data_IF_498395940088
#
_entry.id   IF_498395940088
#
_cell.length_a   1.000
_cell.length_b   1.000
_cell.length_c   1.000
_cell.angle_alpha   90.00
_cell.angle_beta   90.00
_cell.angle_gamma   90.00
#
_symmetry.space_group_name_H-M   'P 1'
#
loop_
_entity.id
_entity.type
_entity.pdbx_description
1 polymer ?
#
# COMPACT_ATOMS: atom_id res chain seq x y z
N UNK A 1 -25.06 -0.90 3.97
CA UNK A 1 -26.06 -1.34 2.97
C UNK A 1 -24.90 -1.77 1.55
N UNK A 2 -25.84 -2.76 0.71
CA UNK A 2 -25.01 -2.88 -1.32
C UNK A 2 -25.98 -2.68 -1.34
N UNK A 3 -25.65 -1.69 -2.49
CA UNK A 3 -26.80 -2.01 -3.95
C UNK A 3 -26.92 -3.28 -4.41
N UNK A 4 -28.10 -3.46 -5.19
CA UNK A 4 -27.98 -4.38 -6.84
C UNK A 4 -27.19 -3.93 -7.84
N UNK A 5 -25.93 -4.75 -8.17
CA UNK A 5 -25.29 -4.24 -9.40
C UNK A 5 -26.06 -5.30 -10.77
N UNK A 6 -26.03 -4.71 -11.94
CA UNK A 6 -26.52 -5.17 -12.97
C UNK A 6 -25.26 -5.83 -13.90
N UNK A 7 -24.01 -5.67 -13.52
CA UNK A 7 -22.74 -6.11 -13.92
C UNK A 7 -21.63 -5.02 -13.48
N UNK A 8 -20.42 -5.88 -13.98
CA UNK A 8 -19.05 -4.60 -13.60
C UNK A 8 -18.47 -4.76 -14.96
N UNK A 9 -18.46 -3.37 -15.17
CA UNK A 9 -18.44 -2.95 -16.46
C UNK A 9 -16.64 -2.01 -16.46
N UNK A 10 -15.66 -1.78 -17.29
CA UNK A 10 -14.48 -1.73 -17.13
C UNK A 10 -14.29 -1.14 -15.72
N UNK A 11 -14.11 -2.09 -15.11
CA UNK A 11 -13.70 -2.33 -13.69
C UNK A 11 -14.62 -1.34 -12.44
N UNK A 12 -15.60 -1.10 -12.97
CA UNK A 12 -16.73 -0.64 -12.01
C UNK A 12 -17.82 -1.31 -11.80
N UNK A 13 -18.56 -1.68 -10.79
CA UNK A 13 -20.16 -2.12 -10.60
C UNK A 13 -20.81 -0.64 -11.41
N UNK A 14 -22.17 -1.15 -12.49
CA UNK A 14 -22.83 -0.87 -12.69
C UNK A 14 -24.11 -0.44 -11.98
N UNK A 15 -25.07 0.19 -11.33
CA UNK A 15 -25.75 0.01 -10.59
C UNK A 15 -27.16 1.13 -10.86
N UNK A 16 -28.14 0.83 -11.10
CA UNK A 16 -28.97 1.80 -11.57
C UNK A 16 -29.99 2.10 -10.35
N UNK A 17 -30.22 1.30 -9.66
CA UNK A 17 -30.25 1.84 -8.24
C UNK A 17 -29.89 2.43 -7.26
N UNK A 18 -28.36 2.55 -7.78
CA UNK A 18 -27.42 3.11 -6.39
C UNK A 18 -27.67 4.72 -6.14
N UNK A 19 -28.01 5.51 -7.01
CA UNK A 19 -28.44 7.11 -7.25
C UNK A 19 -29.41 7.12 -6.00
N UNK A 20 -30.70 6.55 -6.14
CA UNK A 20 -31.99 6.54 -5.15
C UNK A 20 -31.33 6.12 -3.89
N UNK A 21 -30.75 5.43 -3.67
CA UNK A 21 -30.21 4.54 -2.53
C UNK A 21 -29.43 5.31 -1.87
N UNK A 22 -28.13 5.67 -2.50
CA UNK A 22 -27.89 6.91 -2.00
C UNK A 22 -28.22 8.06 -1.41
N UNK A 23 -29.18 8.85 -2.59
CA UNK A 23 -30.17 9.94 -2.19
C UNK A 23 -30.88 9.73 -0.78
N UNK A 24 -31.41 8.16 -0.78
CA UNK A 24 -32.11 7.61 0.74
C UNK A 24 -31.00 7.67 1.86
N UNK A 25 -30.27 7.37 1.59
CA UNK A 25 -29.16 6.94 3.07
C UNK A 25 -28.42 8.63 2.94
N UNK A 26 -28.39 9.15 2.14
CA UNK A 26 -27.62 10.57 2.46
C UNK A 26 -28.01 11.71 3.45
N UNK A 27 -29.51 11.25 3.49
CA UNK A 27 -30.76 12.60 3.77
C UNK A 27 -30.64 12.73 4.92
N UNK A 28 -30.14 11.52 5.72
CA UNK A 28 -30.17 11.57 7.47
C UNK A 28 -28.48 11.77 7.76
N UNK A 29 -27.69 11.96 6.73
CA UNK A 29 -26.36 12.49 6.98
C UNK A 29 -25.97 13.56 6.97
N UNK A 30 -24.76 13.57 8.19
CA UNK A 30 -23.91 15.18 8.20
C UNK A 30 -22.96 15.37 7.35
N UNK A 31 -22.34 14.28 7.27
CA UNK A 31 -21.45 14.30 6.32
C UNK A 31 -21.46 13.22 5.42
N UNK A 32 -21.31 13.38 3.86
CA UNK A 32 -20.96 12.51 2.88
C UNK A 32 -19.63 11.88 2.52
N UNK A 33 -18.88 10.70 2.94
CA UNK A 33 -17.34 10.66 2.53
C UNK A 33 -17.47 9.65 1.37
N UNK A 34 -16.58 9.55 0.54
CA UNK A 34 -16.96 9.07 -1.01
C UNK A 34 -15.12 8.60 -1.01
N UNK A 35 -15.30 7.56 -1.54
CA UNK A 35 -13.90 6.79 -2.06
C UNK A 35 -13.90 6.86 -3.39
N UNK A 36 -12.59 7.64 -4.03
CA UNK A 36 -12.36 7.81 -5.55
C UNK A 36 -10.93 6.99 -5.62
N UNK A 37 -11.02 6.67 -7.15
CA UNK A 37 -12.27 7.58 -7.98
C UNK A 37 -13.19 5.96 -8.01
N UNK A 38 -14.58 6.63 -8.29
CA UNK A 38 -15.68 5.58 -8.19
C UNK A 38 -17.12 6.49 -8.89
N UNK A 39 -16.80 6.64 -10.37
CA UNK A 39 -17.86 7.80 -11.43
C UNK A 39 -19.33 7.64 -10.68
N UNK A 40 -19.69 6.71 -10.52
CA UNK A 40 -21.11 6.46 -10.03
C UNK A 40 -21.37 7.04 -8.68
N UNK A 41 -20.70 7.42 -8.06
CA UNK A 41 -20.63 7.73 -6.29
C UNK A 41 -20.34 9.23 -6.66
N UNK A 42 -19.18 9.67 -7.78
CA UNK A 42 -19.35 11.12 -7.98
C UNK A 42 -20.89 11.63 -8.52
N UNK A 43 -21.57 10.77 -9.42
CA UNK A 43 -22.52 11.07 -9.62
C UNK A 43 -23.83 11.32 -8.98
N UNK A 44 -23.65 10.36 -8.41
CA UNK A 44 -25.04 9.82 -7.14
C UNK A 44 -24.61 11.24 -6.11
N UNK A 45 -23.50 12.09 -5.36
CA UNK A 45 -23.69 12.56 -4.71
C UNK A 45 -24.37 14.29 -5.37
N UNK A 46 -23.35 14.04 -6.87
CA UNK A 46 -23.95 15.67 -7.22
C UNK A 46 -25.53 14.87 -7.67
N UNK A 47 -26.02 14.35 -8.14
CA UNK A 47 -28.03 14.40 -7.99
C UNK A 47 -28.77 14.00 -7.48
N UNK A 48 -27.95 13.67 -6.17
CA UNK A 48 -29.09 13.28 -5.14
C UNK A 48 -29.80 14.43 -4.15
N UNK A 49 -29.02 15.75 -4.56
CA UNK A 49 -30.05 17.22 -4.05
C UNK A 49 -29.45 16.67 -2.33
N UNK A 50 -27.94 16.46 -2.25
CA UNK A 50 -27.40 16.58 -1.33
C UNK A 50 -27.01 17.74 -0.56
N UNK A 51 -26.90 18.53 0.67
CA UNK A 51 -26.58 19.62 0.78
C UNK A 51 -25.69 20.05 1.74
N UNK A 52 -25.79 18.92 2.73
CA UNK A 52 -24.63 18.57 3.75
C UNK A 52 -23.04 18.73 3.53
N UNK A 53 -22.10 18.53 4.44
CA UNK A 53 -20.78 18.61 4.01
C UNK A 53 -20.10 17.56 3.21
N UNK A 54 -19.09 17.05 2.27
CA UNK A 54 -18.80 16.24 1.21
C UNK A 54 -17.15 16.17 1.26
N UNK A 55 -16.92 14.74 2.25
CA UNK A 55 -15.48 14.63 1.93
C UNK A 55 -15.25 13.39 0.95
N UNK A 56 -14.23 13.46 0.67
CA UNK A 56 -13.67 12.50 -0.78
C UNK A 56 -12.36 11.77 0.18
N UNK A 57 -11.82 10.73 -0.17
CA UNK A 57 -11.11 9.98 -0.22
C UNK A 57 -10.17 9.59 -1.63
N UNK A 58 -9.47 10.70 -2.14
CA UNK A 58 -8.23 9.52 -3.20
C UNK A 58 -7.43 9.06 -3.40
N UNK A 59 -8.00 7.81 -3.59
CA UNK A 59 -6.84 6.69 -4.03
C UNK A 59 -5.60 6.30 -4.99
N UNK A 60 -6.08 7.23 -5.83
CA UNK A 60 -5.35 7.34 -6.92
C UNK A 60 -6.05 7.70 -8.52
N UNK A 61 -5.29 8.25 -9.35
CA UNK A 61 -5.65 9.16 -9.90
C UNK A 61 -6.16 8.03 -11.55
N UNK A 62 -6.97 7.78 -11.95
CA UNK A 62 -7.48 6.89 -13.39
C UNK A 62 -6.41 6.78 -14.85
N UNK A 63 -5.53 6.20 -14.79
CA UNK A 63 -4.73 6.06 -15.55
C UNK A 63 -5.00 5.42 -17.48
N UNK A 64 -5.28 4.08 -17.04
CA UNK A 64 -5.73 3.73 -18.06
C UNK A 64 -6.88 3.60 -19.22
N UNK A 65 -7.77 4.28 -18.65
CA UNK A 65 -9.08 4.82 -19.29
C UNK A 65 -9.32 6.17 -20.55
N UNK A 66 -8.02 6.83 -21.00
CA UNK A 66 -8.28 7.97 -21.47
C UNK A 66 -9.31 8.39 -22.57
N UNK A 67 -10.18 7.43 -22.97
CA UNK A 67 -11.52 7.83 -23.67
C UNK A 67 -12.50 8.28 -22.46
N UNK A 68 -12.73 7.10 -21.98
CA UNK A 68 -13.92 7.33 -20.78
C UNK A 68 -13.41 8.29 -20.10
N UNK A 69 -12.32 8.65 -19.53
CA UNK A 69 -12.14 10.10 -19.15
C UNK A 69 -12.05 11.22 -19.51
N UNK A 70 -12.21 11.65 -20.76
CA UNK A 70 -12.89 12.85 -21.19
C UNK A 70 -14.35 12.70 -20.66
N UNK A 71 -15.09 11.42 -20.71
CA UNK A 71 -16.46 11.95 -20.40
C UNK A 71 -16.77 12.24 -18.86
N UNK A 72 -16.14 11.40 -18.11
CA UNK A 72 -15.90 11.61 -16.84
C UNK A 72 -15.65 12.43 -16.26
N UNK A 73 -14.89 13.33 -16.62
CA UNK A 73 -13.68 14.85 -16.39
C UNK A 73 -14.90 15.61 -15.78
N UNK A 74 -15.45 16.15 -16.05
CA UNK A 74 -16.99 17.09 -16.37
C UNK A 74 -17.63 16.76 -14.46
N UNK A 75 -17.77 15.56 -14.71
CA UNK A 75 -18.45 15.11 -13.10
C UNK A 75 -17.23 14.92 -12.42
N UNK A 76 -16.05 14.52 -12.38
CA UNK A 76 -15.38 13.93 -11.31
C UNK A 76 -15.06 16.01 -10.98
N UNK A 77 -14.48 16.91 -12.09
CA UNK A 77 -14.40 18.25 -11.63
C UNK A 77 -15.72 18.83 -10.63
N UNK A 78 -16.94 18.98 -11.29
CA UNK A 78 -18.15 18.98 -10.43
C UNK A 78 -17.67 18.61 -9.22
N UNK A 79 -17.56 17.38 -8.80
CA UNK A 79 -17.49 17.16 -7.76
C UNK A 79 -16.69 16.76 -7.00
N UNK A 80 -15.23 17.01 -7.60
CA UNK A 80 -14.27 18.17 -6.80
C UNK A 80 -14.03 19.40 -6.76
N UNK A 81 -15.03 20.07 -6.90
CA UNK A 81 -15.22 21.51 -6.93
C UNK A 81 -16.44 21.57 -5.65
N UNK A 82 -16.96 20.48 -5.27
CA UNK A 82 -18.41 20.06 -4.60
C UNK A 82 -17.49 19.75 -2.93
N UNK A 83 -16.50 18.99 -3.32
CA UNK A 83 -16.25 18.26 -1.87
C UNK A 83 -15.44 19.44 -1.02
N UNK A 84 -15.56 19.75 0.33
CA UNK A 84 -15.18 20.68 0.96
C UNK A 84 -13.64 20.07 2.00
N UNK A 85 -13.57 18.95 1.46
CA UNK A 85 -12.14 18.10 2.12
C UNK A 85 -11.91 16.99 0.76
N UNK A 86 -10.20 16.67 0.05
CA UNK A 86 -10.45 15.90 -0.19
C UNK A 86 -9.36 15.19 0.50
N UNK A 87 -8.96 13.88 1.00
CA UNK A 87 -8.24 13.03 1.80
C UNK A 87 -7.34 12.78 0.36
N UNK A 88 -5.81 12.79 0.94
CA UNK A 88 -5.09 11.91 0.14
C UNK A 88 -3.85 11.32 0.80
N UNK A 89 -3.42 9.91 0.42
CA UNK A 89 -2.67 8.94 1.25
C UNK A 89 -1.30 9.91 1.32
N UNK A 90 -0.46 10.81 0.37
CA UNK A 90 0.30 11.38 0.71
C UNK A 90 0.86 12.57 -0.01
N UNK A 91 1.61 13.25 0.33
CA UNK A 91 1.71 15.00 -0.46
C UNK A 91 2.26 14.42 -1.86
N UNK A 92 2.45 13.47 -2.14
CA UNK A 92 3.02 12.80 -3.92
C UNK A 92 1.87 12.80 -4.24
N UNK A 93 0.64 12.20 -3.95
CA UNK A 93 -0.58 12.22 -4.65
C UNK A 93 -1.31 13.51 -4.88
N UNK A 94 -0.70 14.71 -4.16
CA UNK A 94 -1.57 16.09 -4.66
C UNK A 94 -0.86 16.85 -5.73
N UNK A 95 1.12 16.42 -6.00
CA UNK A 95 1.53 17.34 -6.45
C UNK A 95 1.62 16.63 -8.04
N UNK A 96 1.68 14.80 -7.79
CA UNK A 96 1.98 14.44 -8.93
C UNK A 96 0.44 13.82 -9.75
N UNK A 97 -0.65 14.43 -9.02
CA UNK A 97 -2.01 14.24 -9.39
C UNK A 97 -2.03 15.04 -10.89
N UNK A 98 -2.73 15.05 -11.77
CA UNK A 98 -2.76 15.49 -13.00
C UNK A 98 -4.47 16.04 -12.99
N UNK A 99 -5.39 15.80 -11.36
CA UNK A 99 -6.76 16.30 -11.23
C UNK A 99 -6.38 17.25 -9.99
N UNK A 100 -6.15 16.98 -9.37
CA UNK A 100 -5.59 17.37 -7.70
C UNK A 100 -5.62 18.99 -8.02
N UNK A 101 -4.16 19.49 -8.79
CA UNK A 101 -3.58 20.72 -8.72
C UNK A 101 -4.69 22.01 -8.29
N UNK A 102 -5.63 22.03 -9.26
CA UNK A 102 -6.69 22.85 -8.62
C UNK A 102 -7.64 23.17 -7.69
N UNK A 103 -7.52 21.91 -6.97
CA UNK A 103 -7.92 21.65 -5.71
C UNK A 103 -7.13 21.25 -4.13
N UNK A 104 -5.85 21.67 -4.30
CA UNK A 104 -4.52 21.49 -3.93
C UNK A 104 -5.17 22.00 -2.13
N UNK A 105 -5.69 23.17 -2.22
CA UNK A 105 -5.68 24.49 -1.16
C UNK A 105 -7.23 23.16 -0.50
N UNK A 106 -7.98 22.26 -0.55
CA UNK A 106 -8.84 21.43 0.15
C UNK A 106 -8.38 19.75 0.03
N UNK A 107 -6.99 20.32 0.06
CA UNK A 107 -6.64 18.73 0.05
C UNK A 107 -5.77 18.32 0.94
N UNK A 108 -6.07 17.37 1.96
CA UNK A 108 -5.47 17.36 3.39
C UNK A 108 -4.85 15.17 3.64
N UNK A 109 -3.64 15.63 3.88
CA UNK A 109 -2.77 13.96 4.00
C UNK A 109 -3.45 13.76 5.30
N UNK A 110 -3.95 12.81 5.18
CA UNK A 110 -4.90 11.53 5.74
C UNK A 110 -4.35 10.27 4.79
N UNK A 111 -3.03 9.58 5.75
CA UNK A 111 -2.03 7.96 5.36
C UNK A 111 -3.67 6.77 5.40
N UNK A 112 -2.94 6.18 5.24
CA UNK A 112 -4.33 4.47 5.38
C UNK A 112 -3.27 4.14 7.08
N UNK A 113 -4.51 4.04 7.79
CA UNK A 113 -3.99 3.24 9.00
C UNK A 113 -3.41 1.78 9.12
N UNK A 114 -3.24 1.31 10.03
CA UNK A 114 -2.83 -0.09 10.06
C UNK A 114 -2.96 -0.53 11.54
N UNK A 115 -3.70 -1.41 12.30
CA UNK A 115 -4.74 -1.84 13.40
C UNK A 115 -2.76 -2.51 14.42
N UNK A 116 -2.36 -1.76 14.41
CA UNK A 116 -0.53 -1.90 15.11
C UNK A 116 -0.62 -3.30 15.94
N UNK A 117 -1.82 -2.89 17.09
CA UNK A 117 -2.32 -3.66 18.00
C UNK A 117 -2.39 -5.32 17.44
N UNK A 118 -3.51 -5.44 16.67
CA UNK A 118 -3.17 -6.80 16.15
C UNK A 118 -2.10 -7.15 15.39
N UNK A 119 -0.73 -7.02 15.80
CA UNK A 119 0.67 -7.32 15.03
C UNK A 119 1.57 -7.55 15.95
N UNK A 120 1.37 -6.11 17.20
CA UNK A 120 1.98 -6.10 17.79
C UNK A 120 1.67 -7.58 19.69
N UNK A 121 0.40 -8.13 19.47
CA UNK A 121 -0.38 -9.09 19.97
C UNK A 121 0.10 -10.59 19.39
N UNK A 122 0.60 -10.33 18.34
CA UNK A 122 0.39 -11.81 17.43
C UNK A 122 1.52 -12.67 18.34
N UNK A 123 1.72 -13.71 17.96
CA UNK A 123 2.02 -14.79 18.24
C UNK A 123 3.42 -14.79 17.91
N UNK A 124 4.49 -14.94 18.89
CA UNK A 124 6.23 -14.92 18.08
C UNK A 124 6.66 -16.17 17.42
N UNK A 125 6.05 -17.01 16.63
CA UNK A 125 6.40 -18.30 15.86
C UNK A 125 7.59 -18.15 15.23
N UNK A 126 8.46 -19.13 15.24
CA UNK A 126 9.86 -19.11 14.52
C UNK A 126 9.55 -19.91 13.29
N UNK A 127 8.34 -19.01 13.03
CA UNK A 127 7.23 -19.48 10.93
C UNK A 127 8.52 -19.79 10.09
N UNK A 128 9.41 -18.78 9.56
CA UNK A 128 10.63 -18.40 8.35
C UNK A 128 11.86 -19.01 8.85
N UNK A 129 12.07 -19.06 10.83
CA UNK A 129 13.43 -20.06 11.41
C UNK A 129 12.88 -21.39 11.07
N UNK A 130 11.86 -21.58 11.12
CA UNK A 130 11.81 -23.22 10.83
C UNK A 130 12.78 -24.00 9.73
N UNK A 131 12.02 -23.07 8.78
CA UNK A 131 12.20 -23.32 7.41
C UNK A 131 13.17 -22.66 6.51
N UNK A 132 14.74 -22.34 7.30
CA UNK A 132 15.75 -21.87 7.05
C UNK A 132 16.87 -22.80 6.94
N UNK A 133 17.67 -23.13 5.65
CA UNK A 133 18.29 -24.16 5.36
C UNK A 133 19.56 -23.97 6.52
N UNK A 134 20.18 -22.87 6.03
CA UNK A 134 21.23 -21.99 7.10
C UNK A 134 20.85 -21.26 7.92
N UNK A 135 20.49 -21.73 9.73
CA UNK A 135 20.20 -21.51 10.80
C UNK A 135 21.41 -19.55 11.33
N UNK A 136 21.94 -19.66 10.24
CA UNK A 136 22.79 -18.16 10.21
C UNK A 136 22.35 -17.20 9.53
N UNK A 137 21.17 -17.49 8.35
CA UNK A 137 21.04 -16.84 7.75
C UNK A 137 20.06 -15.97 8.28
N UNK A 138 19.85 -14.44 7.50
CA UNK A 138 19.07 -13.63 7.74
C UNK A 138 17.72 -13.69 6.72
N UNK A 139 16.70 -13.36 7.17
CA UNK A 139 15.71 -13.99 6.71
C UNK A 139 14.25 -12.98 5.56
N UNK A 140 14.71 -12.77 4.78
CA UNK A 140 14.41 -11.74 3.63
C UNK A 140 12.75 -11.77 3.48
N UNK A 141 11.93 -10.98 3.88
CA UNK A 141 10.74 -11.28 3.18
C UNK A 141 10.06 -10.62 2.58
N UNK A 142 9.14 -10.62 1.51
CA UNK A 142 8.56 -10.45 0.16
C UNK A 142 6.87 -11.02 0.74
N UNK A 143 5.97 -9.69 0.89
CA UNK A 143 4.42 -10.54 0.40
C UNK A 143 3.64 -9.92 -0.80
N UNK A 144 3.08 -10.06 -1.59
CA UNK A 144 2.11 -10.12 -2.64
C UNK A 144 1.78 -10.66 -3.52
N UNK A 145 0.83 -9.94 -4.90
CA UNK A 145 0.55 -10.74 -5.66
C UNK A 145 2.08 -10.89 -6.13
N UNK A 146 1.91 -12.06 -7.08
CA UNK A 146 3.20 -12.44 -8.09
C UNK A 146 3.17 -12.04 -9.36
N UNK A 147 2.97 -10.60 -9.76
CA UNK A 147 2.61 -9.72 -11.22
C UNK A 147 3.75 -9.21 -11.64
N UNK A 148 4.25 -8.89 -12.92
CA UNK A 148 5.38 -7.80 -13.00
C UNK A 148 5.75 -6.73 -12.10
N UNK A 149 4.63 -6.00 -12.08
CA UNK A 149 5.00 -4.26 -11.66
C UNK A 149 5.44 -4.82 -9.91
N UNK A 150 5.36 -6.12 -9.21
CA UNK A 150 5.78 -6.10 -8.23
C UNK A 150 7.84 -6.26 -8.08
N UNK A 151 8.29 -6.56 -9.06
CA UNK A 151 9.80 -6.67 -9.41
C UNK A 151 10.39 -8.15 -8.93
N UNK A 152 9.95 -9.24 -8.51
CA UNK A 152 10.22 -9.90 -7.84
C UNK A 152 11.26 -10.84 -8.64
N UNK A 153 11.09 -10.47 -10.23
CA UNK A 153 11.99 -11.22 -10.64
C UNK A 153 13.39 -10.65 -10.71
N UNK A 154 13.77 -8.90 -10.31
CA UNK A 154 14.25 -8.19 -9.46
C UNK A 154 15.02 -8.49 -8.69
N UNK A 155 14.39 -8.67 -7.87
CA UNK A 155 14.58 -9.40 -6.72
C UNK A 155 15.54 -10.56 -6.62
N UNK A 156 15.08 -11.30 -7.13
CA UNK A 156 15.47 -12.99 -7.65
C UNK A 156 16.96 -12.54 -8.39
N UNK A 157 17.05 -11.73 -9.45
CA UNK A 157 18.69 -11.59 -9.59
C UNK A 157 19.72 -11.15 -8.71
N UNK A 158 18.76 -10.28 -7.93
CA UNK A 158 19.81 -9.54 -7.12
C UNK A 158 20.16 -10.80 -6.05
N UNK A 159 19.76 -11.27 -5.62
CA UNK A 159 20.48 -12.51 -5.15
C UNK A 159 21.20 -13.43 -5.42
N UNK A 160 21.93 -13.20 -6.88
CA UNK A 160 23.06 -13.94 -7.05
C UNK A 160 23.92 -12.95 -6.48
N UNK A 161 24.17 -11.86 -6.03
CA UNK A 161 25.22 -11.18 -5.66
C UNK A 161 24.88 -10.81 -4.14
N UNK A 162 24.25 -11.28 -3.41
CA UNK A 162 24.11 -11.53 -1.73
C UNK A 162 24.47 -12.63 -1.19
N UNK A 163 24.62 -12.25 -0.27
CA UNK A 163 25.40 -13.26 1.11
C UNK A 163 24.52 -13.59 2.70
N UNK A 164 24.42 -14.71 3.16
CA UNK A 164 24.15 -14.98 4.57
C UNK A 164 22.32 -14.82 4.70
N UNK A 165 21.78 -14.65 3.85
CA UNK A 165 20.50 -14.48 3.73
C UNK A 165 19.74 -15.73 2.50
N UNK A 166 18.52 -15.56 3.19
CA UNK A 166 17.34 -16.35 2.78
C UNK A 166 15.98 -15.75 2.58
N UNK A 167 15.54 -15.93 1.30
CA UNK A 167 14.13 -14.99 0.81
C UNK A 167 13.05 -15.97 0.75
N UNK A 168 12.02 -15.31 1.41
CA UNK A 168 10.43 -15.77 2.12
C UNK A 168 9.34 -15.06 0.79
N UNK A 169 8.94 -15.81 -0.20
CA UNK A 169 8.06 -15.08 -0.92
C UNK A 169 6.76 -15.56 -0.36
N UNK A 170 6.06 -14.88 0.03
CA UNK A 170 4.38 -15.03 0.51
C UNK A 170 3.41 -14.45 -0.34
N UNK A 171 2.92 -15.40 -1.37
CA UNK A 171 1.77 -14.42 -2.08
C UNK A 171 1.52 -15.94 -3.57
N UNK A 172 0.32 -15.60 -4.11
CA UNK A 172 0.11 -16.20 -5.29
C UNK A 172 -0.23 -14.98 -7.08
N UNK A 173 0.26 -15.84 -7.91
CA UNK A 173 -0.23 -15.05 -8.91
C UNK A 173 0.45 -15.73 -10.44
N UNK A 174 0.03 -14.80 -11.88
CA UNK A 174 0.56 -15.42 -12.76
C UNK A 174 2.30 -15.65 -13.20
N UNK A 175 2.75 -15.35 -12.30
CA UNK A 175 4.11 -15.17 -12.31
C UNK A 175 4.76 -16.54 -11.63
N UNK A 176 3.83 -16.84 -10.55
CA UNK A 176 4.30 -18.00 -10.01
C UNK A 176 5.40 -18.91 -10.44
N UNK A 177 5.10 -19.89 -11.08
CA UNK A 177 5.95 -20.78 -11.96
C UNK A 177 6.80 -19.95 -12.79
N UNK A 178 6.89 -19.12 -13.29
CA UNK A 178 8.10 -18.50 -14.30
C UNK A 178 9.28 -18.61 -13.36
N UNK A 179 8.74 -17.46 -11.86
CA UNK A 179 9.81 -17.59 -11.14
C UNK A 179 10.63 -18.72 -10.24
N UNK A 180 9.91 -19.72 -9.92
CA UNK A 180 10.16 -21.04 -9.78
C UNK A 180 11.00 -21.59 -10.87
N UNK A 181 10.73 -21.54 -11.80
CA UNK A 181 11.83 -21.66 -12.88
C UNK A 181 13.11 -20.90 -12.94
N UNK A 182 12.97 -19.92 -13.14
CA UNK A 182 14.01 -18.38 -12.67
C UNK A 182 15.08 -18.87 -11.64
N UNK A 183 14.09 -19.03 -10.53
CA UNK A 183 15.36 -19.84 -9.14
C UNK A 183 15.87 -20.79 -9.13
N UNK A 184 15.22 -21.81 -10.31
CA UNK A 184 16.04 -23.44 -10.31
C UNK A 184 17.28 -22.87 -11.80
N UNK A 185 17.13 -22.55 -12.61
CA UNK A 185 18.06 -21.79 -13.44
C UNK A 185 19.13 -21.16 -12.86
N UNK A 186 19.02 -20.53 -12.00
CA UNK A 186 19.80 -19.23 -11.21
C UNK A 186 20.39 -20.31 -10.40
N UNK A 187 20.05 -21.56 -9.63
CA UNK A 187 20.88 -22.46 -8.68
C UNK A 187 20.75 -22.03 -7.37
N UNK A 188 19.26 -21.30 -7.56
CA UNK A 188 19.44 -20.35 -5.76
C UNK A 188 18.02 -20.70 -5.09
N UNK A 189 17.58 -22.48 -5.24
CA UNK A 189 16.86 -23.24 -5.11
C UNK A 189 16.90 -23.50 -3.47
N UNK A 190 17.85 -23.55 -3.15
CA UNK A 190 18.03 -23.49 -0.98
C UNK A 190 17.91 -22.04 -0.67
N UNK A 191 17.71 -20.89 -1.33
CA UNK A 191 17.84 -19.79 -0.93
C UNK A 191 16.52 -19.56 -0.63
N UNK A 192 15.73 -19.56 -1.92
CA UNK A 192 14.30 -18.88 -2.02
C UNK A 192 13.22 -19.85 -1.49
N UNK A 193 11.88 -19.35 -0.66
CA UNK A 193 10.96 -20.71 0.04
C UNK A 193 9.53 -19.63 -0.40
N UNK A 194 9.41 -20.36 -2.18
CA UNK A 194 7.98 -19.61 -1.65
C UNK A 194 6.86 -20.46 -0.83
N UNK A 195 6.01 -19.32 -0.24
CA UNK A 195 5.24 -19.67 0.91
C UNK A 195 3.94 -20.00 0.46
N UNK A 196 3.61 -19.66 -0.50
CA UNK A 196 2.32 -19.57 -0.98
C UNK A 196 1.33 -18.56 -0.70
N UNK A 197 -0.25 -18.39 -0.17
CA UNK A 197 -1.06 -17.76 -0.03
C UNK A 197 -1.08 -18.25 1.81
N UNK A 198 -0.72 -17.05 2.96
CA UNK A 198 -0.61 -17.52 4.16
C UNK A 198 -1.76 -17.19 4.97
N UNK A 199 -2.15 -17.62 5.74
CA UNK A 199 -3.05 -17.14 7.18
C UNK A 199 -2.61 -15.72 7.40
N UNK A 200 -4.00 -14.69 7.92
CA UNK A 200 -3.57 -13.91 8.30
C UNK A 200 -2.96 -14.28 9.59
N UNK A 201 -2.85 -15.38 10.34
CA UNK A 201 -1.90 -15.30 11.83
C UNK A 201 -0.71 -16.02 11.43
N UNK A 202 -0.61 -16.76 10.06
CA UNK A 202 1.35 -17.22 9.98
C UNK A 202 1.86 -15.99 8.84
N UNK A 203 0.72 -14.62 8.81
CA UNK A 203 1.42 -13.52 7.69
C UNK A 203 2.40 -13.34 8.47
N UNK A 204 1.76 -12.76 9.92
CA UNK A 204 1.82 -11.70 11.19
C UNK A 204 2.96 -12.34 11.93
N UNK A 205 3.18 -13.80 12.12
CA UNK A 205 4.14 -14.58 12.29
C UNK A 205 5.61 -14.27 11.47
N UNK A 206 5.25 -14.55 10.18
CA UNK A 206 6.30 -14.37 9.04
C UNK A 206 7.06 -12.77 9.34
N UNK A 207 6.16 -11.52 9.58
CA UNK A 207 6.62 -10.36 9.84
C UNK A 207 7.17 -10.25 11.49
N UNK A 208 6.63 -11.29 11.83
CA UNK A 208 7.62 -11.01 13.62
C UNK A 208 9.02 -11.72 13.60
N UNK A 209 8.97 -12.71 12.78
CA UNK A 209 9.94 -14.27 12.15
C UNK A 209 11.14 -13.44 11.09
N UNK A 210 10.58 -12.05 10.67
CA UNK A 210 11.65 -12.12 9.82
C UNK A 210 12.63 -10.95 10.15
N UNK A 211 13.96 -10.60 8.95
CA UNK A 211 15.05 -9.42 9.40
C UNK A 211 14.76 -8.65 8.84
N UNK A 212 14.58 -8.58 7.40
CA UNK A 212 14.01 -7.45 6.52
C UNK A 212 12.87 -7.94 5.46
N UNK A 213 12.39 -6.48 5.54
CA UNK A 213 11.23 -6.75 4.82
C UNK A 213 12.12 -6.08 3.12
N UNK A 214 11.52 -6.65 1.93
CA UNK A 214 11.57 -5.64 0.56
C UNK A 214 10.41 -5.91 -0.49
N UNK A 215 10.74 -4.54 -0.79
CA UNK A 215 9.27 -4.68 -2.03
C UNK A 215 10.03 -3.61 -3.17
N UNK A 216 10.35 -4.79 -3.75
CA UNK A 216 11.54 -4.11 -4.91
C UNK A 216 10.14 -3.64 -6.21
N UNK A 217 9.36 -3.17 -5.99
CA UNK A 217 8.17 -3.11 -7.08
C UNK A 217 8.72 -1.94 -8.00
N UNK A 218 8.45 -2.16 -9.49
CA UNK A 218 8.74 -1.21 -10.60
C UNK A 218 8.32 -0.83 -11.54
N UNK A 219 6.85 -0.39 -10.91
CA UNK A 219 6.02 0.45 -11.78
C UNK A 219 5.00 1.40 -10.75
N UNK A 220 4.67 2.48 -11.13
CA UNK A 220 3.75 3.09 -10.17
C UNK A 220 2.30 2.56 -10.35
N UNK A 221 1.88 1.58 -10.34
CA UNK A 221 0.79 0.83 -10.18
C UNK A 221 0.95 0.49 -8.76
N UNK A 222 2.47 0.72 -7.87
CA UNK A 222 2.50 0.39 -6.89
C UNK A 222 1.99 1.53 -6.02
N UNK A 223 0.86 2.34 -5.09
CA UNK A 223 1.10 3.07 -4.33
C UNK A 223 1.43 4.06 -3.61
N UNK A 224 0.72 3.25 -2.21
CA UNK A 224 1.32 3.31 -0.75
C UNK A 224 1.49 2.30 -0.31
N UNK A 225 1.12 1.03 -0.25
CA UNK A 225 2.25 -0.12 0.31
C UNK A 225 1.65 -0.53 1.75
N UNK A 226 0.52 -0.97 2.13
CA UNK A 226 0.28 -0.95 3.16
C UNK A 226 0.87 -1.80 3.91
N UNK A 227 1.68 -3.25 2.88
CA UNK A 227 2.50 -4.62 3.21
C UNK A 227 3.82 -3.60 4.09
N UNK A 228 4.24 -2.83 4.04
CA UNK A 228 5.90 -2.02 4.31
C UNK A 228 5.05 -1.59 5.90
N UNK A 229 3.92 -1.17 6.57
CA UNK A 229 3.77 -0.75 7.76
C UNK A 229 3.92 -1.81 8.37
N UNK A 230 3.18 -3.11 7.44
CA UNK A 230 3.03 -4.57 8.52
C UNK A 230 4.56 -4.97 9.10
N UNK A 231 5.50 -4.64 7.92
CA UNK A 231 6.77 -5.11 8.05
C UNK A 231 7.31 -4.28 9.38
N UNK A 232 7.01 -3.18 9.13
CA UNK A 232 7.99 -2.04 10.24
C UNK A 232 7.10 -1.99 11.40
N UNK A 233 5.81 -2.45 11.46
CA UNK A 233 5.22 -2.51 13.05
C UNK A 233 5.47 -3.84 14.23
N UNK A 234 6.48 -4.47 13.40
CA UNK A 234 7.31 -5.63 14.00
C UNK A 234 8.54 -5.41 14.45
N UNK A 235 9.28 -4.03 13.66
CA UNK A 235 10.13 -3.54 13.90
C UNK A 235 11.61 -3.68 12.62
N UNK A 236 10.87 -4.35 11.60
CA UNK A 236 12.14 -4.47 10.62
C UNK A 236 12.02 -3.32 9.59
N UNK A 237 13.45 -3.18 9.18
CA UNK A 237 13.68 -2.15 8.08
C UNK A 237 13.19 -2.93 6.96
N UNK A 238 12.78 -1.83 6.38
CA UNK A 238 12.60 -2.10 4.24
C UNK A 238 13.33 -1.29 3.65
N UNK A 239 13.48 -2.63 2.45
CA UNK A 239 14.24 -2.14 1.20
C UNK A 239 13.20 -2.10 0.66
N UNK A 240 13.04 -0.63 -0.60
CA UNK A 240 11.67 -0.13 -1.10
C UNK A 240 12.29 0.74 -2.78
N UNK A 241 11.54 0.52 -3.30
CA UNK A 241 12.16 1.20 -4.59
C UNK A 241 11.66 2.90 -4.91
N UNK A 242 12.87 3.77 -5.52
CA UNK A 242 12.22 4.83 -5.30
C UNK A 242 11.31 5.07 -6.49
N UNK A 243 10.08 4.95 -6.54
CA UNK A 243 9.02 4.57 -7.06
C UNK A 243 8.29 6.52 -6.90
N UNK A 244 7.90 7.18 -8.21
CA UNK A 244 7.34 8.65 -7.52
C UNK A 244 5.60 8.49 -7.08
N UNK A 245 5.87 7.42 -5.99
CA UNK A 245 4.63 7.05 -5.78
C UNK A 245 4.45 7.54 -4.15
N UNK A 246 3.74 6.98 -2.92
CA UNK A 246 3.61 6.76 -1.76
C UNK A 246 4.85 5.56 -1.27
N UNK A 247 5.30 4.79 -1.73
CA UNK A 247 6.34 3.73 -1.26
C UNK A 247 7.62 4.61 -0.50
N UNK A 248 8.02 5.33 -1.52
CA UNK A 248 8.95 5.80 -0.58
C UNK A 248 8.99 6.73 0.74
N UNK A 249 7.53 7.42 0.51
CA UNK A 249 7.17 7.97 2.22
C UNK A 249 6.65 7.10 3.12
N UNK A 250 6.39 5.96 2.64
CA UNK A 250 5.58 5.27 4.04
C UNK A 250 7.27 4.72 4.66
N UNK A 251 8.76 4.13 3.90
CA UNK A 251 9.95 4.02 4.72
C UNK A 251 10.49 4.89 4.19
N UNK A 252 10.84 6.00 4.81
CA UNK A 252 12.19 6.52 3.99
C UNK A 252 13.50 6.28 4.41
N UNK A 253 14.18 6.93 2.94
CA UNK A 253 15.56 6.01 2.92
C UNK A 253 16.39 6.73 4.48
N UNK A 254 17.30 6.30 4.73
CA UNK A 254 18.57 6.24 5.62
C UNK A 254 17.97 6.62 7.07
N UNK A 255 16.70 6.14 7.06
CA UNK A 255 15.94 6.73 8.46
C UNK A 255 15.01 5.04 8.76
N UNK A 256 14.17 4.80 8.11
CA UNK A 256 13.82 3.02 8.38
C UNK A 256 14.33 2.53 7.59
N UNK A 257 15.03 2.87 6.04
CA UNK A 257 15.25 1.43 5.42
C UNK A 257 16.07 2.13 4.35
N UNK A 258 16.32 1.58 3.45
CA UNK A 258 17.00 1.62 2.04
C UNK A 258 15.91 1.50 0.56
N UNK A 259 16.32 3.19 -0.17
CA UNK A 259 15.49 3.35 -1.11
C UNK A 259 16.29 3.18 -2.20
N UNK A 260 16.31 2.27 -3.54
CA UNK A 260 16.93 2.03 -4.16
C UNK A 260 16.53 1.92 -5.71
N UNK A 261 16.84 2.30 -6.89
CA UNK A 261 16.26 2.69 -8.00
C UNK A 261 15.74 1.48 -8.61
N UNK A 262 14.34 1.28 -9.17
CA UNK A 262 13.52 0.37 -9.95
C UNK A 262 14.33 0.06 -10.94
N UNK A 263 14.21 -1.62 -10.99
CA UNK A 263 14.68 -2.29 -12.03
C UNK A 263 16.34 -2.50 -11.89
N UNK A 264 17.13 -1.80 -10.99
CA UNK A 264 18.59 -1.89 -10.56
C UNK A 264 19.04 -3.24 -9.38
N UNK A 265 19.11 -4.41 -10.65
CA UNK A 265 19.61 -5.38 -9.41
C UNK A 265 20.76 -5.38 -8.89
N UNK A 266 22.10 -4.56 -9.07
CA UNK A 266 22.85 -4.35 -8.40
C UNK A 266 22.63 -3.50 -7.19
N UNK A 267 22.20 -2.06 -7.36
CA UNK A 267 21.54 -1.27 -6.00
C UNK A 267 20.57 -2.32 -4.87
N UNK A 268 19.51 -3.18 -5.50
CA UNK A 268 19.24 -4.00 -4.46
C UNK A 268 19.69 -5.06 -3.64
N UNK A 269 20.78 -5.40 -4.48
CA UNK A 269 21.90 -6.69 -4.03
C UNK A 269 22.72 -6.03 -2.76
N UNK A 270 23.10 -4.90 -3.22
CA UNK A 270 24.20 -3.55 -2.19
C UNK A 270 23.29 -3.20 -1.17
N UNK A 271 22.17 -2.80 -1.58
CA UNK A 271 21.29 -2.68 -0.11
C UNK A 271 20.91 -4.41 0.76
N UNK A 272 20.68 -4.99 0.07
CA UNK A 272 20.32 -6.60 0.86
C UNK A 272 21.99 -6.60 1.60
N UNK A 273 22.67 -6.77 1.00
CA UNK A 273 23.99 -6.88 1.75
C UNK A 273 24.48 -6.01 3.11
N UNK A 274 24.37 -4.64 2.57
CA UNK A 274 24.03 -3.74 4.09
C UNK A 274 23.47 -4.41 5.33
N UNK A 275 22.56 -4.29 5.11
CA UNK A 275 21.08 -4.99 6.16
C UNK A 275 21.84 -6.23 6.41
N UNK A 276 21.79 -6.81 5.62
CA UNK A 276 22.11 -8.56 6.17
C UNK A 276 23.39 -8.11 7.54
N UNK A 277 24.69 -7.48 6.76
CA UNK A 277 25.88 -7.81 7.65
C UNK A 277 26.26 -6.33 8.87
N UNK A 278 24.97 -5.15 8.64
CA UNK A 278 25.55 -4.27 9.86
C UNK A 278 23.97 -4.33 10.65
N UNK A 279 24.45 -5.10 11.33
CA UNK A 279 23.20 -5.26 12.74
C UNK A 279 23.20 -4.01 13.36
N UNK A 280 23.16 -3.42 13.73
CA UNK A 280 23.54 -2.02 14.67
C UNK A 280 22.40 -1.07 13.36
N UNK A 281 22.76 -0.66 12.18
CA UNK A 281 21.72 -0.41 11.10
C UNK A 281 20.83 -0.64 10.83
N UNK A 282 20.50 -2.11 10.81
CA UNK A 282 19.17 -2.79 10.57
C UNK A 282 18.15 -2.47 11.57
N UNK A 283 19.04 -3.07 13.36
CA UNK A 283 18.25 -2.46 14.15
C UNK A 283 17.93 -0.90 14.49
N UNK A 284 18.48 0.10 14.18
CA UNK A 284 18.69 1.38 14.07
C UNK A 284 17.18 1.59 13.21
N UNK A 285 16.94 0.81 11.92
CA UNK A 285 16.09 1.32 10.95
C UNK A 285 14.94 0.57 11.07
N UNK A 286 15.33 -0.93 11.67
CA UNK A 286 13.92 -1.14 12.69
C UNK A 286 13.12 -0.68 13.92
N UNK A 287 13.75 0.46 14.56
CA UNK A 287 13.53 0.67 15.71
C UNK A 287 12.81 2.52 15.24
N UNK A 288 13.39 2.79 14.15
CA UNK A 288 12.58 3.96 13.13
C UNK A 288 11.57 3.63 12.72
N UNK A 289 11.47 2.39 12.04
CA UNK A 289 10.01 1.64 11.86
C UNK A 289 9.29 1.91 12.37
N UNK A 290 9.23 1.20 13.56
CA UNK A 290 8.32 0.61 14.29
C UNK A 290 7.65 2.16 15.28
N UNK A 291 8.65 3.06 15.25
CA UNK A 291 8.00 4.46 15.83
C UNK A 291 7.51 5.04 14.83
N UNK A 292 7.72 5.19 14.03
CA UNK A 292 7.31 6.14 12.35
C UNK A 292 5.61 5.71 12.13
N UNK A 293 5.55 3.79 12.43
CA UNK A 293 4.28 3.97 11.97
C UNK A 293 3.24 3.74 13.41
N UNK A 294 4.12 3.82 14.52
CA UNK A 294 2.79 3.85 15.73
C UNK A 294 2.64 5.43 15.48
N UNK A 295 3.22 6.59 15.53
CA UNK A 295 2.91 7.98 14.83
C UNK A 295 2.38 8.61 14.15
N UNK A 296 2.60 7.78 12.96
CA UNK A 296 1.82 8.41 11.58
C UNK A 296 0.90 7.51 11.27
N UNK A 297 0.75 6.27 11.01
CA UNK A 297 -0.15 5.12 9.90
C UNK A 297 -0.95 4.35 11.72
N UNK A 298 -0.99 4.22 12.97
CA UNK A 298 -1.58 4.16 14.02
C UNK A 298 -3.22 4.09 13.47
N UNK A 299 -4.27 3.03 13.51
CA UNK A 299 -5.36 3.08 13.04
C UNK A 299 -6.17 4.48 13.92
N UNK A 300 -5.93 4.45 15.30
CA UNK A 300 -6.12 5.24 16.23
C UNK A 300 -6.53 6.61 15.53
N UNK A 301 -4.85 6.81 15.24
CA UNK A 301 -4.42 8.50 15.09
C UNK A 301 -5.17 9.18 13.49
N UNK A 302 -5.41 8.13 12.57
CA UNK A 302 -5.59 8.20 11.62
C UNK A 302 -7.09 7.94 11.90
N UNK A 303 -8.18 7.88 12.72
CA UNK A 303 -9.24 8.14 12.79
C UNK A 303 -9.57 9.45 13.86
N UNK A 304 -9.00 9.31 14.28
CA UNK A 304 -8.79 10.42 15.47
C UNK A 304 -8.52 12.11 14.46
N UNK A 305 -7.99 11.98 13.45
CA UNK A 305 -7.42 12.90 12.29
C UNK A 305 -8.66 12.78 11.60
N UNK A 306 -9.25 12.30 11.48
CA UNK A 306 -10.71 12.09 10.59
C UNK A 306 -11.85 12.67 11.18
N UNK A 307 -11.68 12.45 12.59
CA UNK A 307 -13.11 12.95 13.33
C UNK A 307 -12.42 14.05 13.41
N UNK A 308 -11.29 14.67 14.25
CA UNK A 308 -10.94 15.81 13.95
C UNK A 308 -11.53 16.78 12.75
N UNK A 309 -11.74 16.39 11.64
CA UNK A 309 -11.52 16.87 10.52
C UNK A 309 -13.15 17.10 10.28
N UNK A 310 -14.27 15.78 10.39
CA UNK A 310 -14.85 15.79 10.60
C UNK A 310 -16.46 16.93 11.52
N UNK A 311 -15.48 17.23 12.72
CA UNK A 311 -16.20 17.76 13.46
C UNK A 311 -15.92 19.58 12.88
N UNK A 312 -14.59 19.92 12.87
CA UNK A 312 -13.96 21.12 12.06
C UNK A 312 -15.10 21.28 10.63
N UNK A 313 -15.16 20.73 10.21
CA UNK A 313 -16.53 20.99 9.38
C UNK A 313 -18.04 21.22 9.35
N UNK A 314 -18.95 20.33 10.47
CA UNK A 314 -19.95 20.43 10.77
C UNK A 314 -19.75 22.04 11.83
N UNK A 315 -18.78 22.45 12.21
CA UNK A 315 -18.70 23.45 13.20
C UNK A 315 -18.87 25.02 12.55
N UNK A 316 -18.57 24.67 10.89
CA UNK A 316 -18.48 26.07 10.41
C UNK A 316 -19.74 26.07 9.19
#
# INVERSE_FOLDING_TARGET
HRSGSVGTYFSMPVSVAFISEFKKMSRDADIVHVHLPFPLGDLACLLSGYKGKVVSSWHSDIVKQKKLMTLYKPVMNAFLKRADRIFVATEGHVKGSAYLGPYSNKCVVVPYGIDTESYEKAEAKPFLTEKLNNKTSKKLMFTGRLVYYKGIDVLIRALKDTEDCELFIAGEGVLKNSLETEVREDGLIDRVHFLGRLSDDDLKSAFRDCDIFILPSVENSEAFVIVQMEAMVCGHPVINTSLPTGVPYVSPDGVSGITVPPRDEKALADAINKLVHDDALREEYGRNAYRIVRERYASEKVLEKISGIYEDLLRK
#
